data_IF_014657511548
#
_entry.id   IF_014657511548
#
_cell.length_a   1.000
_cell.length_b   1.000
_cell.length_c   1.000
_cell.angle_alpha   90.00
_cell.angle_beta   90.00
_cell.angle_gamma   90.00
#
_symmetry.space_group_name_H-M   'P 1'
#
loop_
_entity.id
_entity.type
_entity.pdbx_description
1 polymer ?
#
# COMPACT_ATOMS: atom_id res chain seq x y z
N UNK A 1 -7.21 -18.20 -19.18
CA UNK A 1 -7.41 -17.92 -21.09
C UNK A 1 -9.01 -17.81 -21.47
N UNK A 2 -9.59 -18.37 -21.00
CA UNK A 2 -11.38 -18.83 -21.15
C UNK A 2 -12.16 -17.74 -20.82
N UNK A 3 -11.84 -16.62 -19.73
CA UNK A 3 -12.65 -15.51 -19.73
C UNK A 3 -12.75 -14.54 -20.19
N UNK A 4 -11.36 -14.25 -21.40
CA UNK A 4 -11.67 -13.31 -22.08
C UNK A 4 -12.29 -13.46 -23.41
N UNK A 5 -12.81 -14.68 -23.36
CA UNK A 5 -13.79 -14.63 -24.87
C UNK A 5 -15.55 -14.33 -25.10
N UNK A 6 -15.66 -13.92 -23.29
CA UNK A 6 -17.15 -13.72 -23.13
C UNK A 6 -16.85 -12.46 -22.96
N UNK A 7 -17.42 -11.19 -23.78
CA UNK A 7 -17.82 -9.70 -23.56
C UNK A 7 -18.62 -9.53 -22.54
N UNK A 8 -19.01 -9.97 -21.54
CA UNK A 8 -20.18 -9.57 -20.47
C UNK A 8 -19.64 -9.38 -19.09
N UNK A 9 -18.43 -9.77 -18.85
CA UNK A 9 -17.65 -9.13 -17.40
C UNK A 9 -16.73 -8.26 -17.52
N UNK A 10 -16.83 -7.25 -17.64
CA UNK A 10 -15.70 -6.28 -17.68
C UNK A 10 -14.50 -6.74 -16.95
N UNK A 11 -13.33 -6.66 -17.33
CA UNK A 11 -12.08 -7.34 -16.43
C UNK A 11 -12.14 -6.21 -14.83
N UNK A 12 -12.85 -4.68 -15.31
CA UNK A 12 -12.71 -4.18 -14.02
C UNK A 12 -13.57 -4.65 -12.64
N UNK A 13 -14.68 -5.66 -13.03
CA UNK A 13 -15.58 -5.92 -12.10
C UNK A 13 -15.18 -7.39 -11.64
N UNK A 14 -13.99 -8.06 -12.33
CA UNK A 14 -13.44 -9.18 -11.52
C UNK A 14 -12.38 -8.66 -10.88
N UNK A 15 -11.59 -7.77 -11.45
CA UNK A 15 -10.66 -7.19 -10.29
C UNK A 15 -11.31 -6.45 -8.84
N UNK A 16 -12.33 -5.59 -9.22
CA UNK A 16 -13.24 -5.42 -8.25
C UNK A 16 -13.42 -6.55 -7.10
N UNK A 17 -14.19 -7.67 -7.46
CA UNK A 17 -14.74 -9.15 -6.86
C UNK A 17 -13.50 -9.36 -6.19
N UNK A 18 -12.35 -9.32 -6.34
CA UNK A 18 -11.35 -9.86 -6.14
C UNK A 18 -10.61 -9.05 -4.73
N UNK A 19 -10.57 -7.50 -4.90
CA UNK A 19 -10.36 -6.79 -4.03
C UNK A 19 -11.39 -6.86 -3.10
N UNK A 20 -12.62 -6.72 -2.98
CA UNK A 20 -13.21 -6.74 -1.91
C UNK A 20 -13.19 -8.55 -1.45
N UNK A 21 -13.14 -9.61 -2.24
CA UNK A 21 -12.92 -10.53 -1.23
C UNK A 21 -11.54 -10.66 -0.63
N UNK A 22 -10.48 -9.93 -1.20
CA UNK A 22 -9.12 -9.60 -0.23
C UNK A 22 -9.26 -9.22 1.34
N UNK A 23 -10.13 -8.23 1.07
CA UNK A 23 -10.42 -6.93 2.24
C UNK A 23 -10.49 -7.88 4.01
N UNK A 24 -11.54 -9.10 3.82
CA UNK A 24 -11.44 -9.36 5.35
C UNK A 24 -10.07 -10.16 5.70
N UNK A 25 -9.04 -10.67 4.75
CA UNK A 25 -8.22 -11.29 4.70
C UNK A 25 -6.78 -10.01 5.25
N UNK A 26 -7.20 -9.57 4.51
CA UNK A 26 -5.77 -8.32 4.33
C UNK A 26 -6.41 -7.96 6.09
N UNK A 27 -7.58 -7.20 6.26
CA UNK A 27 -7.98 -7.14 7.69
C UNK A 27 -6.99 -7.82 8.89
N UNK A 28 -7.37 -9.26 8.99
CA UNK A 28 -6.51 -9.98 9.61
C UNK A 28 -5.04 -10.10 9.83
N UNK A 29 -4.27 -9.81 8.54
CA UNK A 29 -2.94 -9.73 8.49
C UNK A 29 -2.59 -8.32 8.85
N UNK A 30 -3.78 -6.97 9.57
CA UNK A 30 -3.25 -6.11 9.69
C UNK A 30 -3.48 -6.11 10.73
N UNK A 31 -4.38 -6.69 11.65
CA UNK A 31 -4.74 -6.89 12.80
C UNK A 31 -3.22 -7.39 13.42
N UNK A 32 -3.12 -8.63 12.74
CA UNK A 32 -2.17 -9.36 13.86
C UNK A 32 -0.56 -8.97 13.38
N UNK A 33 -0.30 -8.04 12.42
CA UNK A 33 1.44 -7.32 12.23
C UNK A 33 1.21 -6.21 13.35
N UNK A 34 -0.26 -5.45 13.20
CA UNK A 34 -0.37 -3.80 13.99
C UNK A 34 0.07 -5.06 15.92
N UNK A 35 -1.27 -5.71 16.07
CA UNK A 35 -0.68 -6.21 17.59
C UNK A 35 0.38 -6.55 17.99
N UNK A 36 1.44 -7.45 16.91
CA UNK A 36 2.83 -7.94 17.08
C UNK A 36 3.84 -6.58 17.23
N UNK A 37 3.71 -5.43 16.23
CA UNK A 37 4.77 -3.96 16.26
C UNK A 37 4.31 -3.69 17.44
N UNK A 38 2.96 -3.42 18.10
CA UNK A 38 2.79 -2.96 19.14
C UNK A 38 3.21 -3.51 20.15
N UNK A 39 3.67 -4.47 20.64
CA UNK A 39 3.74 -5.52 22.00
C UNK A 39 5.22 -5.39 21.68
N UNK A 40 6.11 -5.02 20.92
CA UNK A 40 7.59 -5.22 20.62
C UNK A 40 7.73 -3.71 20.77
N UNK A 41 7.01 -2.55 20.24
CA UNK A 41 7.77 -1.16 20.61
C UNK A 41 7.14 -0.84 21.85
N UNK A 42 6.27 -1.47 22.94
CA UNK A 42 5.70 -1.04 24.24
C UNK A 42 4.85 0.02 24.03
N UNK A 43 4.25 0.17 23.07
CA UNK A 43 3.49 1.85 22.55
C UNK A 43 2.22 2.42 23.67
N UNK A 44 2.02 3.48 24.11
CA UNK A 44 0.90 3.95 25.16
C UNK A 44 -0.32 3.15 25.06
N UNK A 45 -0.69 2.68 25.59
CA UNK A 45 -1.54 1.60 26.17
C UNK A 45 -3.34 2.54 25.80
N UNK A 46 -3.05 3.28 24.73
CA UNK A 46 -4.74 4.09 24.29
C UNK A 46 -5.03 3.43 23.33
N UNK A 47 -6.43 2.78 23.59
CA UNK A 47 -7.17 1.82 22.29
C UNK A 47 -7.53 2.28 21.37
N UNK A 48 -7.75 4.11 21.13
CA UNK A 48 -7.67 4.82 19.88
C UNK A 48 -6.42 4.78 19.04
N UNK A 49 -5.15 5.07 19.73
CA UNK A 49 -4.20 5.15 18.99
C UNK A 49 -3.84 3.85 18.24
N UNK A 50 -4.05 2.98 18.95
CA UNK A 50 -3.92 1.59 18.63
C UNK A 50 -4.63 1.16 16.95
N UNK A 51 -5.83 1.56 17.06
CA UNK A 51 -6.99 1.19 15.96
C UNK A 51 -6.62 2.44 15.03
N UNK A 52 -6.53 3.32 15.25
CA UNK A 52 -5.33 4.42 14.26
C UNK A 52 -4.53 3.77 13.45
N UNK A 53 -3.35 2.96 14.13
CA UNK A 53 -2.14 2.71 13.60
C UNK A 53 -2.38 1.45 12.87
N UNK A 54 -3.70 0.48 13.28
CA UNK A 54 -4.00 -0.53 12.44
C UNK A 54 -4.67 0.00 11.24
N UNK A 55 -5.63 0.90 11.09
CA UNK A 55 -6.23 1.04 10.11
C UNK A 55 -5.59 1.51 9.25
N UNK A 56 -4.33 2.82 9.39
CA UNK A 56 -3.07 3.04 8.74
C UNK A 56 -2.78 1.32 8.18
N UNK A 57 -1.15 0.74 8.47
CA UNK A 57 -1.46 -0.31 8.28
C UNK A 57 -2.53 -1.10 7.02
N UNK A 58 -3.60 -1.26 7.33
CA UNK A 58 -4.79 -1.70 6.72
C UNK A 58 -4.52 -0.80 5.37
N UNK A 59 -4.89 0.21 5.49
CA UNK A 59 -4.95 0.85 4.18
C UNK A 59 -3.63 0.59 3.29
N UNK A 60 -2.64 0.97 3.52
CA UNK A 60 -1.35 0.45 2.99
C UNK A 60 -1.20 -1.04 2.27
N UNK A 61 -2.11 -1.87 2.64
CA UNK A 61 -1.80 -3.15 2.26
C UNK A 61 -3.21 -3.17 1.16
N UNK A 62 -4.34 -2.44 1.52
CA UNK A 62 -5.24 -2.31 0.53
C UNK A 62 -4.57 -1.77 -1.08
N UNK A 63 -3.93 -0.47 -0.76
CA UNK A 63 -3.20 -0.07 -2.07
C UNK A 63 -2.36 -1.13 -2.83
N UNK A 64 -1.67 -1.67 -1.99
CA UNK A 64 -0.89 -2.47 -1.74
C UNK A 64 -1.34 -3.32 -3.01
N UNK A 65 -2.80 -4.43 -2.65
CA UNK A 65 -3.05 -5.17 -3.49
C UNK A 65 -3.89 -4.60 -4.79
N UNK A 66 -4.33 -3.43 -4.87
CA UNK A 66 -4.96 -2.31 -6.12
C UNK A 66 -3.21 -2.42 -6.91
N UNK A 67 -2.67 -2.11 -6.63
CA UNK A 67 -1.43 -1.94 -7.18
C UNK A 67 -1.02 -3.41 -8.01
N UNK A 68 -0.91 -3.66 -7.36
CA UNK A 68 -0.51 -5.37 -8.00
C UNK A 68 -1.20 -5.56 -9.08
N UNK A 69 -2.50 -5.51 -8.97
CA UNK A 69 -3.67 -5.66 -9.97
C UNK A 69 -3.38 -4.79 -11.32
N UNK A 70 -3.02 -4.05 -10.92
CA UNK A 70 -2.68 -2.96 -12.26
C UNK A 70 -1.25 -3.46 -12.96
N UNK A 71 -0.15 -3.72 -12.16
CA UNK A 71 0.52 -4.32 -12.88
C UNK A 71 0.42 -5.58 -13.40
N UNK A 72 -0.92 -6.39 -12.77
CA UNK A 72 -0.62 -7.96 -13.10
C UNK A 72 -1.52 -7.72 -14.52
N UNK A 73 -2.10 -6.69 -15.22
CA UNK A 73 -3.20 -6.62 -15.96
C UNK A 73 -2.48 -5.72 -17.31
N UNK A 74 -1.15 -5.45 -17.14
CA UNK A 74 0.28 -4.87 -18.15
C UNK A 74 1.13 -6.06 -18.26
N UNK A 75 1.30 -6.99 -17.05
CA UNK A 75 2.78 -7.74 -17.52
C UNK A 75 2.02 -8.86 -17.54
N UNK A 76 1.93 -9.99 -18.74
CA UNK A 76 1.44 -11.19 -18.63
C UNK A 76 2.46 -12.13 -17.98
N UNK A 77 3.43 -11.82 -17.43
CA UNK A 77 3.83 -12.82 -16.48
C UNK A 77 4.32 -12.42 -15.54
N UNK A 78 4.35 -13.48 -14.92
CA UNK A 78 4.06 -12.84 -13.13
C UNK A 78 5.36 -12.64 -12.67
N UNK A 79 6.31 -12.94 -13.05
CA UNK A 79 7.91 -12.81 -12.62
C UNK A 79 8.34 -11.09 -12.96
N UNK A 80 8.05 -10.67 -13.95
CA UNK A 80 8.13 -9.86 -14.15
C UNK A 80 7.47 -8.89 -14.14
N UNK A 81 5.89 -8.74 -13.27
CA UNK A 81 5.18 -8.29 -12.53
C UNK A 81 5.78 -7.63 -11.21
N UNK A 82 5.97 -9.25 -10.72
CA UNK A 82 7.01 -8.70 -9.06
C UNK A 82 8.20 -8.25 -9.15
N UNK A 83 9.02 -8.27 -9.82
CA UNK A 83 9.87 -7.88 -9.87
C UNK A 83 9.71 -6.17 -10.32
N UNK A 84 8.79 -5.48 -10.84
CA UNK A 84 8.02 -4.34 -11.11
C UNK A 84 7.85 -3.60 -10.23
N UNK A 85 6.82 -4.41 -9.80
CA UNK A 85 6.25 -3.92 -8.09
C UNK A 85 7.02 -3.75 -6.92
N UNK A 86 8.38 -4.58 -6.86
CA UNK A 86 9.52 -4.13 -5.81
C UNK A 86 10.35 -2.97 -6.35
N UNK A 87 10.37 -3.05 -7.76
CA UNK A 87 10.69 -1.72 -8.25
C UNK A 87 10.02 -0.55 -7.90
N UNK A 88 8.63 -0.53 -8.22
CA UNK A 88 8.11 0.42 -7.86
C UNK A 88 8.03 1.40 -6.45
N UNK A 89 7.95 -0.18 -5.84
CA UNK A 89 7.78 -0.07 -4.19
C UNK A 89 8.76 0.74 -3.44
N UNK A 90 10.43 0.34 -4.23
CA UNK A 90 11.56 0.67 -3.90
C UNK A 90 11.55 1.95 -4.30
N UNK A 91 11.37 2.74 -5.60
CA UNK A 91 10.90 3.80 -5.52
C UNK A 91 10.29 4.84 -4.70
N UNK A 92 9.19 4.56 -4.27
CA UNK A 92 8.40 5.00 -3.43
C UNK A 92 8.96 5.26 -2.09
N UNK A 93 9.11 4.17 -1.93
CA UNK A 93 10.17 4.33 -0.41
C UNK A 93 11.19 5.50 -0.48
N UNK A 94 12.40 5.39 -1.96
CA UNK A 94 13.16 6.41 -1.85
C UNK A 94 12.64 8.08 -1.85
N UNK A 95 11.37 7.97 -2.47
CA UNK A 95 10.82 9.63 -2.60
C UNK A 95 10.07 9.65 -1.42
N UNK A 96 9.79 8.79 -0.43
CA UNK A 96 8.86 8.91 0.96
C UNK A 96 9.82 10.22 1.95
N UNK A 97 10.80 10.32 1.59
CA UNK A 97 11.82 11.08 2.34
C UNK A 97 12.52 10.48 3.88
N UNK A 98 12.66 9.25 3.40
CA UNK A 98 13.45 8.27 4.36
C UNK A 98 14.87 8.68 4.44
N UNK A 99 15.66 9.15 2.99
CA UNK A 99 16.90 9.50 3.16
C UNK A 99 16.94 11.13 2.87
N UNK A 100 16.09 11.77 2.17
CA UNK A 100 16.30 13.33 1.68
C UNK A 100 15.20 14.19 2.09
N UNK A 101 15.21 15.26 2.88
CA UNK A 101 14.18 16.20 2.90
C UNK A 101 13.06 16.64 1.81
N UNK A 102 11.91 16.56 1.65
CA UNK A 102 10.99 16.82 0.62
C UNK A 102 11.42 17.93 0.06
N UNK A 103 11.68 18.99 0.06
CA UNK A 103 12.34 20.51 -0.43
C UNK A 103 13.42 20.61 -1.27
N UNK A 104 14.09 19.74 -1.35
CA UNK A 104 15.27 19.38 -2.55
C UNK A 104 15.20 18.44 -3.74
N UNK A 105 13.80 17.48 -3.75
CA UNK A 105 14.01 17.08 -5.03
C UNK A 105 13.68 17.98 -6.59
N UNK A 106 14.05 17.61 -7.67
CA UNK A 106 13.78 18.71 -8.90
C UNK A 106 12.40 18.35 -9.47
N UNK A 107 12.10 19.61 -9.75
CA UNK A 107 10.38 20.09 -9.41
C UNK A 107 9.23 19.58 -10.35
N UNK A 108 9.90 18.63 -11.25
CA UNK A 108 9.03 18.58 -12.68
C UNK A 108 8.43 17.17 -12.72
N UNK A 109 9.15 16.33 -12.12
CA UNK A 109 8.81 14.70 -12.37
C UNK A 109 8.77 14.05 -10.85
N UNK A 110 9.28 14.83 -9.65
CA UNK A 110 9.32 13.60 -8.51
C UNK A 110 8.57 14.77 -7.47
N UNK A 111 8.02 15.89 -8.11
CA UNK A 111 6.92 16.37 -6.94
C UNK A 111 5.10 15.98 -6.79
N UNK A 112 4.68 15.94 -8.39
CA UNK A 112 3.73 14.82 -8.83
C UNK A 112 4.18 14.24 -9.69
N UNK A 113 4.03 12.71 -9.76
CA UNK A 113 2.88 12.16 -8.46
C UNK A 113 3.28 11.43 -7.99
N UNK A 114 4.92 11.06 -7.33
CA UNK A 114 5.11 9.97 -6.72
C UNK A 114 4.87 10.34 -5.14
N UNK A 115 4.83 11.99 -4.68
CA UNK A 115 4.65 12.63 -3.84
C UNK A 115 3.21 12.14 -2.87
N UNK A 116 2.59 11.81 -4.14
CA UNK A 116 1.02 11.26 -3.39
C UNK A 116 0.86 10.02 -3.67
N UNK A 117 1.50 8.96 -4.18
CA UNK A 117 1.34 7.58 -4.45
C UNK A 117 2.43 7.28 -3.22
N UNK A 118 3.30 8.24 -2.30
CA UNK A 118 4.03 7.43 -1.06
C UNK A 118 2.98 7.92 -0.01
N UNK A 119 1.77 6.78 0.00
CA UNK A 119 1.08 6.70 1.09
C UNK A 119 2.04 6.23 2.53
N UNK A 120 3.33 5.65 2.38
CA UNK A 120 3.79 5.53 3.56
C UNK A 120 4.28 6.55 4.12
N UNK A 121 4.30 7.83 3.67
CA UNK A 121 4.89 9.11 4.36
C UNK A 121 3.76 9.43 5.07
N UNK A 122 2.55 9.47 4.63
CA UNK A 122 1.48 10.12 5.47
C UNK A 122 0.98 8.89 6.23
N UNK A 123 1.76 7.79 6.27
CA UNK A 123 1.17 6.70 6.98
C UNK A 123 2.46 6.85 8.44
N UNK A 124 3.52 6.96 8.06
CA UNK A 124 4.65 7.47 9.31
C UNK A 124 4.56 8.93 9.93
N UNK A 125 3.84 9.61 9.17
CA UNK A 125 3.84 11.45 9.86
C UNK A 125 2.24 10.60 10.56
N UNK A 126 1.18 10.62 10.33
CA UNK A 126 0.37 10.02 10.79
C UNK A 126 0.43 9.15 12.41
N UNK A 127 1.81 8.09 12.23
CA UNK A 127 2.00 7.49 13.38
C UNK A 127 3.19 8.29 14.05
N UNK A 128 3.76 9.28 13.80
CA UNK A 128 4.09 10.22 14.23
C UNK A 128 3.41 11.11 15.54
N UNK A 129 2.63 12.07 14.74
CA UNK A 129 1.36 12.30 15.54
C UNK A 129 0.40 11.73 16.76
N UNK A 130 0.40 10.83 16.00
CA UNK A 130 -0.58 10.17 16.52
C UNK A 130 -0.03 9.31 18.49
N UNK A 131 1.47 9.30 18.37
CA UNK A 131 2.10 8.68 19.18
C UNK A 131 2.89 9.90 19.97
N UNK A 132 3.33 11.12 19.43
CA UNK A 132 4.04 11.86 20.17
C UNK A 132 3.14 13.32 19.98
#
# INVERSE_FOLDING_TARGET
THEKSNRHSGAFVFSLGNLFASIPFLFLVSLSCSLLIYFILGMRSAFSLFMYFMLNFFMCLLINEGLLMVIASILPEIFEGILTMVFLQGIMMLVAGYFRLRDELPKPVWKYPVSYLAFHTYAIEGLLENEY
#
